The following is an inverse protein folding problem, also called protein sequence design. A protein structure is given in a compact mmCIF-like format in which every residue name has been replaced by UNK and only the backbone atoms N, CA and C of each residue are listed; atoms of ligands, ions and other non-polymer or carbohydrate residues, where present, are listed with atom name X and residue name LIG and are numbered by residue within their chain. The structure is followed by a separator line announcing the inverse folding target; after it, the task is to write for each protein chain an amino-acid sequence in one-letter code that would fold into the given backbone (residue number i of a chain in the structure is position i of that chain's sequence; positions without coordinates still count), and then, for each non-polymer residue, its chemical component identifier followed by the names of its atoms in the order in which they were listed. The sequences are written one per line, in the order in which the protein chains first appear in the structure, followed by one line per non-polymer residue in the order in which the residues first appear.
data_IF_477433479152
#
_entry.id   IF_477433479152
#
_cell.length_a   1.000
_cell.length_b   1.000
_cell.length_c   1.000
_cell.angle_alpha   90.00
_cell.angle_beta   90.00
_cell.angle_gamma   90.00
#
_symmetry.space_group_name_H-M   'P 1'
#
loop_
_entity.id
_entity.type
_entity.pdbx_description
1 polymer ?
#
# COMPACT_ATOMS: atom_id res chain seq x y z
N UNK A 1 -4.41 -5.26 -16.11
CA UNK A 1 -4.67 -4.62 -14.71
C UNK A 1 -3.71 -5.27 -13.44
N UNK A 2 -3.59 -3.32 -13.16
CA UNK A 2 -2.16 -3.37 -12.27
C UNK A 2 -2.52 -2.42 -11.06
N UNK A 3 -1.77 -2.90 -10.02
CA UNK A 3 -2.20 -2.37 -8.46
C UNK A 3 -1.77 -0.81 -9.04
N UNK A 4 -2.46 0.17 -8.55
CA UNK A 4 -2.29 2.10 -8.79
C UNK A 4 -0.54 2.07 -8.24
N UNK A 5 -0.33 1.84 -6.62
CA UNK A 5 1.12 2.43 -6.71
C UNK A 5 2.47 1.51 -7.57
N UNK A 6 2.31 0.92 -7.88
CA UNK A 6 3.40 0.19 -9.08
C UNK A 6 3.46 1.26 -10.21
N UNK A 7 2.16 1.84 -10.81
CA UNK A 7 2.61 2.53 -11.83
C UNK A 7 2.10 4.22 -11.66
N UNK A 8 1.60 4.31 -10.48
CA UNK A 8 1.66 6.31 -9.97
C UNK A 8 2.80 7.23 -10.60
N UNK A 9 3.66 6.84 -10.57
CA UNK A 9 4.68 7.66 -11.47
C UNK A 9 4.57 7.72 -12.81
N UNK A 10 4.00 6.85 -13.32
CA UNK A 10 4.04 6.60 -14.83
C UNK A 10 2.70 7.69 -15.17
N UNK A 11 1.27 7.56 -14.24
CA UNK A 11 0.21 8.06 -14.53
C UNK A 11 0.44 9.70 -14.64
N UNK A 12 1.10 10.17 -13.09
CA UNK A 12 1.62 11.44 -12.67
C UNK A 12 2.53 11.86 -13.95
N UNK A 13 3.36 11.22 -14.34
CA UNK A 13 4.25 11.68 -15.79
C UNK A 13 3.44 11.63 -17.28
N UNK A 14 2.09 11.03 -16.90
CA UNK A 14 1.01 11.34 -18.65
C UNK A 14 1.67 10.01 -19.38
N UNK A 15 2.50 9.54 -19.09
CA UNK A 15 2.84 8.12 -19.58
C UNK A 15 1.83 6.88 -19.77
N UNK A 16 0.93 6.99 -18.70
CA UNK A 16 -0.17 6.22 -18.83
C UNK A 16 -1.46 6.77 -18.27
N UNK A 17 -2.44 6.19 -18.58
CA UNK A 17 -3.83 7.32 -18.23
C UNK A 17 -4.65 5.96 -17.43
N UNK A 18 -5.88 6.12 -16.41
CA UNK A 18 -6.36 5.08 -16.22
C UNK A 18 -7.76 5.09 -17.23
N UNK A 19 -8.19 3.73 -17.34
CA UNK A 19 -9.71 3.53 -17.98
C UNK A 19 -10.34 2.98 -17.04
N UNK A 20 -11.69 3.27 -17.06
CA UNK A 20 -12.72 2.69 -16.72
C UNK A 20 -12.72 2.86 -14.84
N UNK A 21 -12.50 4.38 -14.51
CA UNK A 21 -11.99 4.49 -13.37
C UNK A 21 -12.72 4.12 -12.30
N UNK A 22 -14.27 4.01 -12.59
CA UNK A 22 -15.33 3.39 -12.12
C UNK A 22 -15.36 1.84 -11.74
N UNK A 23 -14.83 1.21 -12.49
CA UNK A 23 -14.54 -0.27 -12.14
C UNK A 23 -13.30 -0.71 -11.75
N UNK A 24 -12.57 -0.12 -11.37
CA UNK A 24 -11.57 -0.26 -10.99
C UNK A 24 -12.29 -0.57 -9.20
N UNK A 25 -11.35 -2.32 -8.49
CA UNK A 25 -11.34 -2.20 -7.05
C UNK A 25 -10.53 -1.94 -6.45
N UNK A 26 -11.26 -1.57 -4.99
CA UNK A 26 -10.24 -0.96 -3.84
C UNK A 26 -10.24 -2.54 -3.24
N UNK A 27 -8.47 -3.04 -3.27
CA UNK A 27 -8.51 -4.36 -2.54
C UNK A 27 -7.81 -3.73 -1.38
N UNK A 28 -7.73 -4.55 -0.68
CA UNK A 28 -7.21 -4.10 1.09
C UNK A 28 -5.23 -4.44 0.45
N UNK A 29 -5.21 -3.47 1.44
CA UNK A 29 -3.51 -3.34 1.60
C UNK A 29 -2.63 -4.35 1.69
N UNK A 30 -1.26 -4.28 1.65
CA UNK A 30 -0.11 -5.64 1.90
C UNK A 30 -0.28 -5.74 3.87
N UNK A 31 -0.31 -7.42 3.94
CA UNK A 31 -0.72 -7.77 5.03
C UNK A 31 0.66 -8.59 5.46
N UNK A 32 1.18 -8.39 6.53
CA UNK A 32 2.50 -9.10 6.99
C UNK A 32 2.15 -10.35 7.89
N UNK A 33 2.67 -11.58 7.54
CA UNK A 33 2.46 -12.73 8.27
C UNK A 33 3.39 -13.34 8.58
N UNK A 34 2.84 -13.70 10.03
CA UNK A 34 3.70 -13.92 10.80
C UNK A 34 3.48 -14.69 12.23
N UNK A 35 3.92 -16.26 12.47
CA UNK A 35 3.62 -16.86 13.57
C UNK A 35 3.42 -15.92 15.02
N UNK A 36 2.41 -15.94 15.58
CA UNK A 36 1.54 -15.50 16.56
C UNK A 36 2.64 -15.22 18.07
N UNK A 37 3.42 -16.73 18.00
CA UNK A 37 4.69 -16.12 19.00
C UNK A 37 5.74 -15.45 18.44
N UNK A 38 6.14 -15.01 17.02
CA UNK A 38 6.82 -14.62 16.77
C UNK A 38 6.78 -12.73 17.10
N UNK A 39 4.82 -12.37 17.23
CA UNK A 39 4.82 -11.22 17.40
C UNK A 39 5.75 -10.48 18.70
N UNK A 40 5.95 -11.27 19.78
CA UNK A 40 6.78 -10.40 20.81
C UNK A 40 8.13 -10.45 20.74
N UNK A 41 8.92 -10.76 19.72
CA UNK A 41 9.99 -10.60 19.39
C UNK A 41 10.79 -9.27 18.78
N UNK A 42 11.44 -8.76 19.70
CA UNK A 42 11.68 -7.53 19.71
C UNK A 42 12.25 -7.18 18.31
N UNK A 43 12.81 -7.49 17.18
CA UNK A 43 13.32 -7.58 15.93
C UNK A 43 11.81 -7.06 14.92
N UNK A 44 11.05 -8.48 14.96
CA UNK A 44 9.96 -8.39 14.53
C UNK A 44 9.35 -6.83 14.44
N UNK A 45 9.00 -6.58 16.17
CA UNK A 45 8.04 -5.20 16.75
C UNK A 45 8.65 -4.04 15.74
N UNK A 46 10.01 -4.14 15.93
CA UNK A 46 10.45 -3.19 15.30
C UNK A 46 10.88 -3.15 13.45
N UNK A 47 10.32 -3.86 13.19
CA UNK A 47 10.03 -4.28 11.72
C UNK A 47 9.32 -3.87 11.35
N UNK A 48 7.66 -4.17 11.85
CA UNK A 48 6.87 -3.80 11.89
C UNK A 48 5.75 -2.05 12.30
N UNK A 49 6.79 -1.67 13.21
CA UNK A 49 6.62 -0.24 13.46
C UNK A 49 7.13 0.59 12.43
N UNK A 50 8.61 0.10 12.21
CA UNK A 50 9.25 0.59 10.87
C UNK A 50 8.47 0.56 9.23
N UNK A 51 7.41 -0.56 9.15
CA UNK A 51 6.48 -0.65 8.14
C UNK A 51 5.28 -0.27 7.90
N UNK A 52 5.01 0.10 9.33
CA UNK A 52 3.75 0.92 9.71
C UNK A 52 3.83 2.56 9.08
N UNK A 53 5.25 3.05 10.27
CA UNK A 53 5.58 4.25 9.76
C UNK A 53 5.61 4.51 8.28
N UNK A 54 6.55 3.75 7.43
CA UNK A 54 6.84 4.20 6.26
C UNK A 54 5.65 3.83 5.14
N UNK A 55 4.77 2.63 5.65
CA UNK A 55 3.53 3.07 5.42
C UNK A 55 2.46 3.85 5.35
N UNK A 56 2.49 4.83 6.56
CA UNK A 56 1.93 5.63 6.87
C UNK A 56 1.99 7.13 5.81
N UNK A 57 3.36 7.16 5.84
CA UNK A 57 4.38 8.14 4.47
C UNK A 57 3.77 7.45 3.36
N UNK A 58 3.70 6.47 2.79
CA UNK A 58 3.00 6.52 1.75
C UNK A 58 1.12 6.49 0.98
N UNK A 59 0.68 6.09 2.49
CA UNK A 59 -0.85 6.49 2.37
C UNK A 59 -1.21 7.72 2.25
N UNK A 60 -0.44 8.86 2.93
CA UNK A 60 -0.46 10.06 2.65
C UNK A 60 -1.40 11.17 1.57
N UNK A 61 -1.37 10.24 0.86
CA UNK A 61 -2.01 10.87 -0.83
C UNK A 61 -3.18 10.24 -0.85
N UNK A 62 -4.11 11.13 -1.15
CA UNK A 62 -5.95 10.89 -0.88
C UNK A 62 -6.03 9.58 -2.35
N UNK A 63 -6.39 8.79 -2.32
CA UNK A 63 -7.31 7.99 -2.31
C UNK A 63 -8.92 7.64 -1.26
N UNK A 64 -9.00 8.76 -0.75
CA UNK A 64 -10.25 8.14 0.03
C UNK A 64 -11.50 8.33 -0.45
N UNK A 65 -12.21 7.52 -1.15
CA UNK A 65 -13.44 8.05 -1.09
C UNK A 65 -14.06 7.18 -2.32
N UNK A 66 -14.66 5.49 -1.81
CA UNK A 66 -15.94 5.13 -2.34
C UNK A 66 -16.33 4.66 -1.28
#
# INVERSE_FOLDING_TARGET
YVFEPLVRAHIAAGRLVQILPQSAIEEPGLFLYFPRRASMAPKLRAFIDTAQEIGRASSRTPGRAA
#
